data_IF_760222245849
#
_entry.id   IF_760222245849
#
_cell.length_a   1.000
_cell.length_b   1.000
_cell.length_c   1.000
_cell.angle_alpha   90.00
_cell.angle_beta   90.00
_cell.angle_gamma   90.00
#
_symmetry.space_group_name_H-M   'P 1'
#
loop_
_entity.id
_entity.type
_entity.pdbx_description
1 polymer ?
#
# COMPACT_ATOMS: atom_id res chain seq x y z
N UNK A 1 13.82 -29.75 22.72
CA UNK A 1 12.56 -28.65 23.02
C UNK A 1 13.14 -27.61 22.09
N UNK A 2 13.87 -27.45 20.65
CA UNK A 2 13.68 -26.31 19.55
C UNK A 2 12.26 -27.24 18.65
N UNK A 3 11.56 -28.00 18.45
CA UNK A 3 10.84 -28.84 17.75
C UNK A 3 9.91 -28.24 17.81
N UNK A 4 9.10 -28.63 18.85
CA UNK A 4 7.97 -27.97 19.80
C UNK A 4 7.80 -26.46 19.20
N UNK A 5 8.67 -25.52 19.53
CA UNK A 5 8.84 -23.46 18.99
C UNK A 5 8.54 -23.77 17.67
N UNK A 6 9.49 -24.81 17.00
CA UNK A 6 9.07 -24.68 15.72
C UNK A 6 7.61 -25.13 14.83
N UNK A 7 7.05 -25.67 15.60
CA UNK A 7 5.89 -26.51 14.61
C UNK A 7 4.75 -25.30 15.37
N UNK A 8 4.66 -24.32 16.33
CA UNK A 8 4.19 -23.98 16.43
C UNK A 8 4.18 -22.38 16.20
N UNK A 9 5.17 -21.93 15.57
CA UNK A 9 5.27 -20.88 14.80
C UNK A 9 4.81 -21.11 13.46
N UNK A 10 4.84 -22.64 12.98
CA UNK A 10 3.98 -22.93 11.34
C UNK A 10 2.72 -22.88 11.80
N UNK A 11 2.20 -23.70 12.46
CA UNK A 11 0.83 -23.21 12.81
C UNK A 11 -0.03 -22.03 12.86
N UNK A 12 1.20 -20.79 13.68
CA UNK A 12 0.73 -19.99 13.50
C UNK A 12 1.12 -19.14 12.60
N UNK A 13 1.71 -19.24 11.48
CA UNK A 13 1.91 -18.62 10.34
C UNK A 13 0.74 -19.00 9.18
N UNK A 14 0.49 -20.48 9.14
CA UNK A 14 -0.95 -21.00 8.65
C UNK A 14 -1.71 -20.32 8.56
N UNK A 15 -1.98 -20.35 9.91
CA UNK A 15 -3.54 -19.65 10.43
C UNK A 15 -3.56 -17.97 9.89
N UNK A 16 -2.54 -17.21 9.87
CA UNK A 16 -2.40 -15.76 9.86
C UNK A 16 -2.65 -16.10 8.34
N UNK A 17 -1.95 -16.69 7.38
CA UNK A 17 -1.73 -16.88 6.29
C UNK A 17 -3.30 -17.59 5.33
N UNK A 18 -3.75 -18.50 6.10
CA UNK A 18 -4.94 -18.85 5.56
C UNK A 18 -6.28 -18.80 6.13
N UNK A 19 -6.52 -17.56 7.04
CA UNK A 19 -7.86 -17.13 7.42
C UNK A 19 -8.59 -15.89 6.57
N UNK A 20 -7.88 -15.87 5.47
CA UNK A 20 -7.97 -14.81 4.23
C UNK A 20 -9.00 -15.76 3.09
N UNK A 21 -8.64 -17.16 3.08
CA UNK A 21 -8.35 -17.67 2.14
C UNK A 21 -9.83 -18.63 2.07
N UNK A 22 -10.85 -18.05 2.36
CA UNK A 22 -12.26 -18.47 2.59
C UNK A 22 -12.87 -18.90 0.94
N UNK A 23 -13.38 -20.58 1.54
CA UNK A 23 -13.99 -20.56 -0.42
C UNK A 23 -15.26 -19.63 -0.55
N UNK A 24 -14.56 -18.43 -1.82
CA UNK A 24 -15.65 -18.09 -2.12
C UNK A 24 -16.82 -19.10 -2.84
N UNK A 25 -17.94 -18.61 -3.34
CA UNK A 25 -18.80 -18.92 -4.30
C UNK A 25 -18.36 -18.85 -5.35
N UNK A 26 -18.54 -19.73 -6.86
CA UNK A 26 -18.24 -19.52 -7.87
C UNK A 26 -19.13 -18.20 -8.64
N UNK A 27 -19.73 -17.45 -7.98
CA UNK A 27 -20.42 -16.53 -8.22
C UNK A 27 -19.91 -15.25 -7.86
N UNK A 28 -19.01 -15.00 -6.98
CA UNK A 28 -18.33 -14.33 -6.47
C UNK A 28 -17.90 -13.23 -7.15
N UNK A 29 -17.98 -12.26 -7.30
CA UNK A 29 -17.27 -11.06 -8.57
C UNK A 29 -15.73 -11.18 -7.75
N UNK A 30 -14.53 -11.43 -8.70
CA UNK A 30 -13.12 -11.14 -8.51
C UNK A 30 -13.05 -10.23 -8.17
N UNK A 31 -12.20 -9.29 -7.53
CA UNK A 31 -11.67 -7.84 -7.70
C UNK A 31 -10.10 -7.96 -8.08
N UNK A 32 -9.89 -6.74 -8.52
CA UNK A 32 -8.03 -6.18 -9.00
C UNK A 32 -7.77 -5.03 -7.99
N UNK A 33 -6.98 -5.58 -7.77
CA UNK A 33 -5.78 -4.61 -6.94
C UNK A 33 -4.83 -3.98 -8.27
N UNK A 34 -4.87 -2.75 -8.31
CA UNK A 34 -3.66 -2.25 -9.19
C UNK A 34 -2.30 -1.18 -8.10
N UNK A 35 -1.14 -1.71 -8.54
CA UNK A 35 -0.02 -1.22 -7.96
C UNK A 35 0.68 -0.80 -8.76
N UNK A 36 1.27 0.61 -9.11
CA UNK A 36 1.93 1.07 -9.95
C UNK A 36 3.17 2.17 -9.92
N UNK A 37 4.34 1.63 -9.71
CA UNK A 37 5.30 2.55 -9.68
C UNK A 37 5.68 3.54 -10.65
N UNK A 38 6.39 4.69 -10.11
CA UNK A 38 6.92 5.56 -11.08
C UNK A 38 8.01 6.15 -10.84
N UNK A 39 9.49 6.47 -11.36
CA UNK A 39 10.23 6.98 -11.11
C UNK A 39 10.47 8.68 -11.35
N UNK A 40 10.16 9.04 -10.22
CA UNK A 40 10.50 10.74 -10.44
C UNK A 40 11.41 11.22 -10.57
N UNK A 41 11.48 11.87 -11.95
CA UNK A 41 12.86 12.71 -12.66
C UNK A 41 12.37 14.06 -12.64
N UNK A 42 13.24 14.74 -13.09
CA UNK A 42 13.36 16.43 -13.56
C UNK A 42 13.23 16.33 -14.90
N UNK A 43 12.83 17.68 -15.28
CA UNK A 43 12.61 17.52 -16.68
C UNK A 43 13.95 17.32 -17.72
N UNK A 44 15.19 17.25 -16.91
CA UNK A 44 16.92 17.05 -17.40
C UNK A 44 16.83 14.91 -17.66
N UNK A 45 15.66 14.38 -17.07
CA UNK A 45 15.68 13.44 -16.78
C UNK A 45 16.80 12.44 -15.28
N UNK A 46 17.17 13.54 -14.74
CA UNK A 46 17.93 12.71 -13.64
C UNK A 46 16.79 12.94 -12.51
N UNK A 47 16.94 11.71 -11.67
CA UNK A 47 16.15 11.49 -10.30
C UNK A 47 15.94 12.72 -9.43
N UNK A 48 14.95 13.07 -9.47
CA UNK A 48 14.41 14.02 -7.86
C UNK A 48 14.88 14.20 -6.75
N UNK A 49 15.53 14.97 -6.43
CA UNK A 49 16.27 15.05 -5.15
C UNK A 49 14.75 14.93 -3.86
N UNK A 50 15.77 14.15 -2.53
CA UNK A 50 14.83 13.75 -1.53
C UNK A 50 13.85 14.57 -1.29
N UNK A 51 14.44 16.16 -1.11
CA UNK A 51 13.65 17.26 -0.53
C UNK A 51 12.55 17.80 -1.45
N UNK A 52 12.37 17.13 -2.41
CA UNK A 52 11.03 17.18 -3.79
C UNK A 52 10.50 16.09 -3.27
N UNK A 53 10.78 14.85 -2.98
CA UNK A 53 9.68 13.57 -2.81
C UNK A 53 9.19 14.15 -1.07
N UNK A 54 9.95 14.82 -0.05
CA UNK A 54 9.56 15.09 1.10
C UNK A 54 8.41 16.52 0.69
N UNK A 55 8.65 17.26 -0.12
CA UNK A 55 7.48 18.70 -0.74
C UNK A 55 6.20 17.41 -1.36
N UNK A 56 6.56 17.07 -2.40
CA UNK A 56 5.21 15.80 -2.56
C UNK A 56 4.28 15.34 -1.50
N UNK A 57 4.86 14.61 -0.43
CA UNK A 57 4.72 14.18 1.15
C UNK A 57 3.68 15.48 1.63
N UNK A 58 3.96 16.50 1.45
CA UNK A 58 3.69 17.83 2.24
C UNK A 58 2.70 18.50 1.28
N UNK A 59 2.65 18.63 0.04
CA UNK A 59 1.51 18.66 -0.83
C UNK A 59 0.22 17.57 -0.48
N UNK A 60 0.98 16.65 -0.54
CA UNK A 60 -0.56 15.36 -0.39
C UNK A 60 -1.39 15.78 0.98
N UNK A 61 -0.21 16.07 1.90
CA UNK A 61 -1.08 16.36 3.30
C UNK A 61 -2.22 17.09 3.08
N UNK A 62 -1.52 18.43 2.62
CA UNK A 62 -2.79 19.23 2.39
C UNK A 62 -3.50 19.42 1.79
N UNK A 63 -3.81 18.13 0.84
CA UNK A 63 -4.83 17.82 -0.06
C UNK A 63 -5.82 16.91 0.37
N UNK A 64 -5.29 16.96 1.99
CA UNK A 64 -6.72 15.92 2.49
C UNK A 64 -5.64 14.50 3.05
N UNK A 65 -4.49 14.36 2.67
CA UNK A 65 -3.94 12.55 2.75
C UNK A 65 -3.47 12.80 3.98
N UNK A 66 -3.43 11.54 4.83
CA UNK A 66 -2.96 10.70 6.91
C UNK A 66 -1.90 10.58 6.19
N UNK A 67 -0.30 11.25 6.83
CA UNK A 67 0.76 10.86 6.78
C UNK A 67 1.03 9.77 7.12
N UNK A 68 1.56 8.77 6.60
CA UNK A 68 2.57 7.50 7.41
C UNK A 68 4.06 7.69 7.66
N UNK A 69 4.62 7.12 8.93
CA UNK A 69 5.82 7.55 9.13
C UNK A 69 6.43 6.54 9.33
N UNK A 70 7.42 5.63 8.75
CA UNK A 70 8.54 4.74 9.57
C UNK A 70 8.92 5.30 11.05
N UNK A 71 8.67 3.89 11.91
CA UNK A 71 8.81 3.71 13.22
C UNK A 71 10.20 3.99 13.43
N UNK A 72 10.91 3.41 13.12
CA UNK A 72 12.54 3.63 13.35
C UNK A 72 13.39 4.65 13.35
N UNK A 73 12.91 5.42 11.91
CA UNK A 73 13.56 6.55 11.09
C UNK A 73 12.77 7.86 11.53
N UNK A 74 11.07 7.94 11.86
CA UNK A 74 10.48 8.82 11.79
C UNK A 74 10.16 9.87 10.40
N UNK A 75 10.54 9.15 9.82
CA UNK A 75 10.41 9.38 8.24
C UNK A 75 8.88 9.24 7.34
N UNK A 76 8.74 10.07 6.44
CA UNK A 76 7.51 10.25 5.85
C UNK A 76 7.51 8.52 5.17
N UNK A 77 6.67 7.65 4.88
CA UNK A 77 7.08 6.66 4.40
C UNK A 77 5.72 6.53 3.17
N UNK A 78 4.74 6.98 3.82
CA UNK A 78 3.69 7.32 3.00
C UNK A 78 2.28 8.25 2.91
N UNK A 79 1.67 8.20 2.18
CA UNK A 79 0.52 9.24 2.60
C UNK A 79 -0.99 8.60 1.96
N UNK A 80 -1.75 8.24 2.65
CA UNK A 80 -3.00 7.88 2.52
C UNK A 80 -4.46 8.41 2.19
N UNK A 81 -5.28 8.47 1.22
CA UNK A 81 -6.17 8.64 1.39
C UNK A 81 -7.73 7.95 1.62
N UNK A 82 -8.38 7.94 2.07
CA UNK A 82 -9.87 7.44 2.34
C UNK A 82 -10.34 7.67 0.71
N UNK A 83 -10.84 6.59 0.10
CA UNK A 83 -11.59 6.52 -1.04
C UNK A 83 -13.47 6.52 -0.48
N UNK A 84 -13.63 7.94 -0.52
CA UNK A 84 -15.32 8.00 -0.80
C UNK A 84 -16.20 7.08 -1.82
N UNK A 85 -15.28 6.72 -2.73
CA UNK A 85 -16.61 5.29 -3.81
C UNK A 85 -15.87 4.44 -3.43
N UNK A 86 -15.22 4.05 -2.64
CA UNK A 86 -14.37 2.34 -2.56
C UNK A 86 -15.26 2.04 -0.56
N UNK A 87 -15.85 3.11 -0.16
CA UNK A 87 -16.08 2.70 1.41
C UNK A 87 -16.20 1.78 1.92
N UNK A 88 -15.74 0.98 2.06
CA UNK A 88 -15.87 -0.66 2.94
C UNK A 88 -16.12 -1.41 2.34
N UNK A 89 -15.73 -1.69 0.93
CA UNK A 89 -16.14 -2.66 -0.04
C UNK A 89 -16.07 -4.22 0.09
N UNK A 90 -14.40 -3.97 0.32
CA UNK A 90 -13.60 -5.02 0.27
C UNK A 90 -13.12 -5.39 1.98
N UNK A 91 -12.96 -4.28 2.81
CA UNK A 91 -12.36 -4.16 3.85
C UNK A 91 -11.26 -2.99 4.03
N UNK A 92 -10.48 -2.74 2.99
CA UNK A 92 -9.79 -1.80 2.72
C UNK A 92 -10.64 -0.23 2.06
N UNK A 93 -9.80 1.20 2.80
CA UNK A 93 -10.42 1.83 2.69
C UNK A 93 -9.50 3.29 2.08
N UNK A 94 -8.64 3.26 1.52
CA UNK A 94 -8.01 4.30 1.11
C UNK A 94 -6.66 3.58 0.05
N UNK A 95 -6.19 4.73 -1.13
CA UNK A 95 -5.22 4.92 -1.89
C UNK A 95 -4.28 4.93 -0.81
N UNK A 96 -3.09 4.46 -1.58
CA UNK A 96 -1.58 4.79 -0.83
C UNK A 96 -0.60 5.78 -1.77
N UNK A 97 -0.45 6.43 -1.33
CA UNK A 97 1.10 6.80 -2.04
C UNK A 97 2.49 6.37 -1.63
N UNK A 98 3.21 5.62 -1.80
CA UNK A 98 4.32 5.43 -1.10
C UNK A 98 5.91 5.86 -2.06
N UNK A 99 6.66 5.60 -0.95
CA UNK A 99 8.15 5.29 -1.85
C UNK A 99 8.23 3.76 -2.04
N UNK A 100 9.10 3.25 -2.87
CA UNK A 100 9.25 1.72 -3.21
C UNK A 100 11.03 1.93 -2.63
N UNK A 101 11.97 0.97 -3.17
CA UNK A 101 12.99 1.11 -3.28
C UNK A 101 13.66 2.33 -3.19
N UNK A 102 14.26 2.89 -2.66
CA UNK A 102 15.06 4.65 -2.98
C UNK A 102 13.72 5.49 -2.50
N UNK A 103 14.23 6.56 -2.72
CA UNK A 103 13.65 7.54 -1.66
C UNK A 103 12.42 8.52 -3.44
N UNK A 104 13.14 8.44 -4.55
CA UNK A 104 12.61 8.45 -5.84
C UNK A 104 11.77 7.82 -6.71
N UNK A 105 11.59 6.66 -6.03
CA UNK A 105 10.28 6.13 -6.82
C UNK A 105 9.42 6.19 -6.04
N UNK A 106 8.09 6.91 -6.74
CA UNK A 106 7.00 6.54 -6.30
C UNK A 106 6.09 5.64 -6.95
N UNK A 107 5.41 4.45 -5.04
CA UNK A 107 4.24 3.53 -5.56
C UNK A 107 3.07 4.00 -5.69
N UNK A 108 1.84 4.14 -6.35
CA UNK A 108 0.36 3.73 -5.56
C UNK A 108 0.05 2.40 -5.61
N UNK A 109 -0.46 2.30 -4.89
CA UNK A 109 -1.59 1.16 -4.26
C UNK A 109 -2.80 1.45 -4.05
N UNK A 110 -3.81 0.99 -5.14
CA UNK A 110 -4.91 1.44 -5.06
C UNK A 110 -6.18 0.47 -4.48
N UNK A 111 -6.95 1.25 -3.79
CA UNK A 111 -8.06 0.42 -3.17
C UNK A 111 -8.59 -0.41 -4.15
N UNK A 112 -8.79 -2.08 -4.09
CA UNK A 112 -9.32 -2.96 -4.80
C UNK A 112 -10.42 -2.72 -5.66
N UNK A 113 -10.82 -2.66 -6.97
CA UNK A 113 -12.29 -2.45 -7.95
C UNK A 113 -12.59 -3.71 -8.07
N UNK A 114 -13.59 -3.94 -8.82
CA UNK A 114 -14.44 -4.41 -9.62
C UNK A 114 -14.36 -5.18 -11.39
N UNK A 115 -14.09 -4.11 -11.45
CA UNK A 115 -13.30 -3.89 -12.56
C UNK A 115 -12.43 -2.69 -13.26
N UNK A 116 -11.79 -2.82 -14.42
CA UNK A 116 -10.45 -1.66 -14.76
C UNK A 116 -11.19 -0.23 -14.96
N UNK A 117 -12.62 -0.45 -15.43
CA UNK A 117 -13.01 1.20 -15.81
C UNK A 117 -13.77 1.92 -15.61
N UNK A 118 -14.59 1.50 -13.94
CA UNK A 118 -15.23 2.02 -13.46
C UNK A 118 -14.71 2.26 -12.12
#
# INVERSE_FOLDING_TARGET
>A
MQKQKRDHVSSKILHVFSKNFLPTPKSAKRKIGLECEFPLVKQNGEAAGYDTVRGMFRHLARGGYALHKDEGTGEVIAAQKENGFGKGRFGYQGDTIGTDVGYCTVEMSLTPEENLYD
#
